data_IF_461018039412
#
_entry.id   IF_461018039412
#
_cell.length_a   1.000
_cell.length_b   1.000
_cell.length_c   1.000
_cell.angle_alpha   90.00
_cell.angle_beta   90.00
_cell.angle_gamma   90.00
#
_symmetry.space_group_name_H-M   'P 1'
#
loop_
_entity.id
_entity.type
_entity.pdbx_description
1 polymer ?
#
# COMPACT_ATOMS: atom_id res chain seq x y z
N UNK A 1 -13.23 22.07 -20.61
CA UNK A 1 -14.90 21.19 -20.52
C UNK A 1 -15.56 19.74 -21.46
N UNK A 2 -15.13 20.15 -23.34
CA UNK A 2 -15.00 19.30 -24.31
C UNK A 2 -14.09 17.84 -24.02
N UNK A 3 -13.13 18.08 -23.32
CA UNK A 3 -12.31 17.19 -23.58
C UNK A 3 -12.76 15.79 -22.51
N UNK A 4 -13.86 16.30 -21.62
CA UNK A 4 -14.24 15.47 -20.54
C UNK A 4 -15.13 14.63 -20.87
N UNK A 5 -15.82 15.76 -21.66
CA UNK A 5 -17.58 15.24 -22.48
C UNK A 5 -16.77 13.90 -23.18
N UNK A 6 -15.85 13.60 -23.98
CA UNK A 6 -15.12 12.53 -24.85
C UNK A 6 -14.84 11.62 -24.04
N UNK A 7 -14.06 11.94 -22.77
CA UNK A 7 -13.69 10.86 -22.36
C UNK A 7 -15.28 10.04 -21.61
N UNK A 8 -16.20 11.19 -21.42
CA UNK A 8 -16.90 10.36 -20.77
C UNK A 8 -17.88 9.91 -21.89
N UNK A 9 -17.85 10.11 -22.82
CA UNK A 9 -18.52 9.26 -24.52
C UNK A 9 -17.53 8.20 -24.79
N UNK A 10 -16.63 8.44 -24.46
CA UNK A 10 -16.37 7.14 -24.65
C UNK A 10 -15.88 6.03 -23.96
N UNK A 11 -15.71 6.50 -22.70
CA UNK A 11 -16.63 5.25 -21.77
C UNK A 11 -18.04 4.96 -21.60
N UNK A 12 -18.72 5.65 -21.85
CA UNK A 12 -20.52 4.91 -22.56
C UNK A 12 -20.43 3.99 -23.32
N UNK A 13 -19.31 4.29 -24.50
CA UNK A 13 -19.26 3.79 -25.76
C UNK A 13 -18.49 2.18 -25.58
N UNK A 14 -18.00 2.33 -24.41
CA UNK A 14 -17.10 0.84 -23.78
C UNK A 14 -18.29 -0.24 -23.21
N UNK A 15 -19.36 0.76 -22.54
CA UNK A 15 -20.19 -0.40 -22.03
C UNK A 15 -20.98 -1.42 -22.41
N UNK A 16 -20.55 -1.17 -23.81
CA UNK A 16 -20.81 -3.18 -24.75
C UNK A 16 -19.53 -4.11 -24.58
N UNK A 17 -18.22 -3.69 -23.96
CA UNK A 17 -17.63 -4.62 -23.55
C UNK A 17 -18.08 -5.46 -22.58
N UNK A 18 -18.29 -6.53 -22.91
CA UNK A 18 -18.59 -7.87 -21.88
C UNK A 18 -17.40 -7.91 -20.55
N UNK A 19 -18.24 -8.44 -19.46
CA UNK A 19 -17.27 -8.53 -18.11
C UNK A 19 -16.35 -9.85 -18.92
N UNK A 20 -15.65 -9.91 -17.57
CA UNK A 20 -14.03 -10.80 -17.91
C UNK A 20 -14.81 -11.85 -17.68
N UNK A 21 -16.05 -12.48 -16.73
CA UNK A 21 -16.25 -13.17 -16.41
C UNK A 21 -18.07 -12.47 -16.39
N UNK A 22 -19.22 -13.79 -16.33
CA UNK A 22 -20.52 -13.74 -16.62
C UNK A 22 -20.73 -13.61 -15.18
N UNK A 23 -22.07 -13.10 -14.96
CA UNK A 23 -22.55 -12.86 -13.57
C UNK A 23 -23.03 -14.05 -12.96
N UNK A 24 -22.51 -13.76 -11.50
CA UNK A 24 -22.85 -15.40 -10.67
C UNK A 24 -21.48 -15.89 -10.70
N UNK A 25 -20.24 -16.03 -11.29
CA UNK A 25 -19.17 -16.05 -11.36
C UNK A 25 -18.65 -15.84 -10.09
N UNK A 26 -17.68 -17.04 -9.12
CA UNK A 26 -17.34 -16.71 -8.40
C UNK A 26 -15.53 -16.99 -8.83
N UNK A 27 -14.67 -16.65 -8.24
CA UNK A 27 -13.39 -16.35 -8.23
C UNK A 27 -12.19 -16.54 -7.07
N UNK A 28 -11.16 -16.87 -7.22
CA UNK A 28 -10.15 -16.46 -6.51
C UNK A 28 -8.56 -16.26 -6.94
N UNK A 29 -8.20 -15.22 -6.11
CA UNK A 29 -6.89 -14.51 -6.82
C UNK A 29 -5.65 -14.83 -5.70
N UNK A 30 -5.29 -15.72 -5.85
CA UNK A 30 -3.59 -15.47 -5.11
C UNK A 30 -3.25 -14.10 -5.57
N UNK A 31 -2.47 -13.51 -4.79
CA UNK A 31 -1.25 -12.14 -4.99
C UNK A 31 0.03 -11.56 -4.35
N UNK A 32 0.78 -11.45 -4.84
CA UNK A 32 2.22 -11.11 -4.66
C UNK A 32 2.45 -9.94 -5.10
N UNK A 33 3.17 -8.57 -4.30
CA UNK A 33 3.76 -7.70 -4.91
C UNK A 33 4.69 -6.88 -3.69
N UNK A 34 4.82 -5.58 -4.42
CA UNK A 34 5.71 -4.50 -3.67
C UNK A 34 4.65 -3.29 -2.98
N UNK A 35 5.07 -2.78 -1.87
CA UNK A 35 4.37 -1.85 -1.69
C UNK A 35 5.23 -0.72 -1.07
N UNK A 36 5.00 0.78 -1.60
CA UNK A 36 5.20 1.89 -0.53
C UNK A 36 4.66 2.68 0.26
N UNK A 37 5.09 2.80 1.25
CA UNK A 37 4.11 3.50 2.04
C UNK A 37 5.08 4.50 3.31
N UNK A 38 4.25 4.90 3.53
CA UNK A 38 4.92 6.28 4.40
C UNK A 38 3.62 7.02 5.30
N UNK A 39 3.48 7.57 6.49
CA UNK A 39 3.46 7.96 7.06
C UNK A 39 2.56 9.65 7.24
N UNK A 40 1.46 10.38 6.99
CA UNK A 40 1.27 11.59 6.77
C UNK A 40 1.76 12.26 7.82
N UNK A 41 2.24 13.38 8.07
CA UNK A 41 2.24 14.36 9.25
C UNK A 41 3.44 13.75 9.37
N UNK A 42 4.28 13.15 9.57
CA UNK A 42 6.17 12.80 10.09
C UNK A 42 6.84 13.73 9.67
N UNK A 43 7.14 14.83 10.67
CA UNK A 43 8.32 15.43 10.09
C UNK A 43 9.46 14.56 9.66
N UNK A 44 10.07 15.49 8.90
CA UNK A 44 11.48 15.23 8.42
C UNK A 44 12.51 15.52 9.71
N UNK A 45 13.65 14.64 9.89
CA UNK A 45 14.47 14.48 10.72
C UNK A 45 15.54 15.65 10.74
N UNK A 46 15.47 16.14 11.73
CA UNK A 46 16.30 17.35 11.88
C UNK A 46 17.27 16.90 13.12
N UNK A 47 18.64 16.59 12.56
CA UNK A 47 19.86 16.69 14.26
C UNK A 47 21.02 17.53 13.53
N UNK A 48 21.31 19.21 14.60
CA UNK A 48 22.24 19.53 14.58
C UNK A 48 22.54 20.17 13.14
N UNK A 49 21.61 20.68 12.55
CA UNK A 49 21.50 21.50 11.23
C UNK A 49 21.44 20.56 9.64
N UNK A 50 21.57 19.01 10.00
CA UNK A 50 21.24 18.11 8.84
C UNK A 50 19.78 17.74 9.06
N UNK A 51 19.33 18.01 7.98
CA UNK A 51 18.04 17.39 7.46
C UNK A 51 18.44 15.99 7.52
N UNK A 52 17.26 14.88 7.43
CA UNK A 52 17.29 13.97 6.57
C UNK A 52 15.61 13.65 6.18
N UNK A 53 15.24 14.25 4.86
CA UNK A 53 14.22 13.88 4.17
C UNK A 53 13.08 12.65 4.13
N UNK A 54 12.08 12.99 4.82
CA UNK A 54 10.58 11.50 4.47
C UNK A 54 11.09 11.30 3.41
N UNK A 55 10.73 9.90 3.69
CA UNK A 55 10.94 9.09 2.01
C UNK A 55 10.05 7.94 2.08
N UNK A 56 9.62 7.25 1.36
CA UNK A 56 8.66 5.93 1.62
C UNK A 56 9.55 4.81 1.97
N UNK A 57 8.76 4.14 2.69
CA UNK A 57 9.48 2.49 3.16
C UNK A 57 8.91 2.10 2.00
N UNK A 58 9.58 0.86 1.31
CA UNK A 58 9.47 -0.19 0.98
C UNK A 58 9.30 -1.17 1.35
N UNK A 59 8.25 -2.45 1.05
CA UNK A 59 7.89 -3.62 1.32
C UNK A 59 7.29 -4.78 0.44
N UNK A 60 7.19 -5.74 1.63
CA UNK A 60 6.06 -6.47 0.09
C UNK A 60 4.90 -7.05 0.80
N UNK A 61 3.95 -7.42 -0.04
CA UNK A 61 2.51 -7.77 0.19
C UNK A 61 1.95 -8.67 -0.56
N UNK A 62 1.80 -10.29 0.26
CA UNK A 62 1.13 -11.17 -0.27
C UNK A 62 -0.11 -11.37 0.39
N UNK A 63 -0.94 -11.98 -0.43
CA UNK A 63 -2.29 -12.72 0.17
C UNK A 63 -3.13 -12.91 -1.16
N UNK A 64 -4.51 -12.87 -0.67
CA UNK A 64 -5.59 -13.81 -1.69
C UNK A 64 -6.55 -12.94 -1.61
N UNK A 65 -7.45 -12.65 -3.08
CA UNK A 65 -8.72 -12.03 -2.90
C UNK A 65 -9.65 -13.08 -3.51
N UNK A 66 -11.24 -13.13 -2.99
CA UNK A 66 -12.45 -13.35 -3.62
C UNK A 66 -13.22 -12.71 -4.34
N UNK A 67 -13.71 -13.53 -5.35
CA UNK A 67 -14.26 -12.15 -5.71
C UNK A 67 -15.58 -12.63 -7.21
N UNK A 68 -16.86 -12.07 -6.77
CA UNK A 68 -17.89 -12.25 -7.05
C UNK A 68 -18.60 -11.39 -8.53
N UNK A 69 -19.04 -11.69 -9.51
CA UNK A 69 -19.82 -10.69 -10.72
C UNK A 69 -20.89 -11.01 -10.37
N UNK A 70 -20.94 -9.84 -9.83
CA UNK A 70 -22.69 -9.46 -9.67
C UNK A 70 -23.27 -8.81 -10.77
N UNK A 71 -22.90 -8.16 -12.21
CA UNK A 71 -23.09 -7.73 -12.71
C UNK A 71 -21.79 -7.81 -14.47
N UNK A 72 -22.37 -7.70 -15.72
CA UNK A 72 -21.33 -7.52 -16.43
C UNK A 72 -20.31 -6.54 -16.03
N UNK A 73 -20.55 -5.46 -15.39
CA UNK A 73 -19.84 -4.21 -15.14
C UNK A 73 -19.10 -3.95 -13.40
N UNK A 74 -20.07 -4.53 -13.01
CA UNK A 74 -19.71 -4.86 -11.83
C UNK A 74 -19.19 -6.30 -10.89
N UNK A 75 -17.92 -6.17 -10.44
CA UNK A 75 -17.85 -7.15 -8.93
C UNK A 75 -17.52 -7.11 -7.25
N UNK A 76 -17.60 -7.47 -6.95
CA UNK A 76 -17.13 -7.34 -5.34
C UNK A 76 -16.17 -8.16 -4.95
N UNK A 77 -15.50 -7.62 -4.33
CA UNK A 77 -13.95 -8.50 -3.70
C UNK A 77 -13.71 -8.30 -2.56
N UNK A 78 -13.62 -9.45 -1.93
CA UNK A 78 -13.01 -9.30 -0.51
C UNK A 78 -11.77 -10.38 -0.55
N UNK A 79 -11.00 -9.81 0.55
CA UNK A 79 -9.56 -10.76 0.66
C UNK A 79 -8.91 -10.70 2.19
N UNK A 80 -7.86 -11.46 2.23
CA UNK A 80 -6.42 -10.90 3.15
C UNK A 80 -5.21 -10.90 2.89
N UNK A 81 -4.60 -10.12 3.15
CA UNK A 81 -3.29 -9.88 3.16
C UNK A 81 -2.47 -9.88 4.12
N UNK A 82 -1.18 -10.11 4.11
CA UNK A 82 -0.11 -9.54 4.84
C UNK A 82 0.53 -8.03 3.62
N UNK A 83 0.85 -7.41 4.42
CA UNK A 83 1.66 -6.74 4.04
C UNK A 83 2.74 -5.84 5.03
N UNK A 84 4.02 -5.50 4.39
CA UNK A 84 5.03 -4.14 5.21
C UNK A 84 4.92 -3.45 5.28
N UNK A 85 4.39 -2.13 5.42
CA UNK A 85 4.16 -0.72 5.31
C UNK A 85 5.50 -0.06 6.49
N UNK A 86 5.19 1.71 6.37
CA UNK A 86 6.00 2.21 7.46
C UNK A 86 6.26 3.76 6.79
N UNK A 87 7.50 3.69 7.39
CA UNK A 87 7.97 5.48 6.67
C UNK A 87 9.73 5.34 6.93
N UNK A 88 10.12 5.61 6.11
CA UNK A 88 11.82 5.63 6.21
C UNK A 88 12.17 7.13 5.93
N UNK A 89 13.74 7.72 6.15
CA UNK A 89 14.25 8.68 6.22
C UNK A 89 15.80 8.46 5.62
N UNK A 90 16.15 9.45 4.76
CA UNK A 90 17.37 9.51 3.89
C UNK A 90 18.32 9.42 4.77
N UNK A 91 19.72 8.47 4.37
CA UNK A 91 20.58 8.48 4.87
C UNK A 91 21.27 9.33 5.42
N UNK A 92 21.84 9.95 6.84
CA UNK A 92 22.75 11.19 7.23
C UNK A 92 24.39 10.79 7.45
N UNK A 93 25.18 11.28 6.57
CA UNK A 93 26.49 11.28 6.90
C UNK A 93 27.27 12.20 7.75
N UNK A 94 27.64 12.48 8.97
CA UNK A 94 28.53 13.13 9.68
C UNK A 94 30.00 13.43 9.40
N UNK A 95 30.59 14.46 9.11
CA UNK A 95 32.18 14.30 9.23
C UNK A 95 32.60 15.14 10.52
N UNK A 96 33.16 14.00 11.22
CA UNK A 96 33.76 14.11 12.30
C UNK A 96 35.44 14.81 11.50
N UNK A 97 35.71 15.27 13.09
CA UNK A 97 37.18 15.32 13.04
C UNK A 97 38.23 14.26 13.07
N UNK A 98 38.15 12.98 13.86
CA UNK A 98 38.68 11.96 13.50
C UNK A 98 38.13 10.71 12.95
N UNK A 99 36.56 10.05 13.39
CA UNK A 99 35.62 9.50 12.41
C UNK A 99 34.45 9.98 12.17
N UNK A 100 34.01 9.80 10.88
CA UNK A 100 32.49 10.12 10.70
C UNK A 100 31.41 9.40 11.36
N UNK A 101 30.46 9.78 11.50
CA UNK A 101 29.07 9.01 11.68
C UNK A 101 28.22 8.63 10.76
N UNK A 102 27.95 7.47 9.77
CA UNK A 102 26.88 7.48 9.07
C UNK A 102 25.37 6.99 10.32
N UNK A 103 24.63 7.26 9.83
CA UNK A 103 23.32 6.98 9.86
C UNK A 103 22.38 6.82 9.17
N UNK A 104 22.08 5.05 8.53
CA UNK A 104 21.38 4.33 7.50
C UNK A 104 20.37 3.51 7.71
N UNK A 105 19.86 3.10 7.08
CA UNK A 105 18.44 2.64 6.86
C UNK A 105 17.44 2.81 8.37
N UNK A 106 17.82 4.19 8.23
CA UNK A 106 15.95 4.61 9.51
C UNK A 106 15.28 4.63 9.08
N UNK A 107 14.29 3.51 9.96
CA UNK A 107 12.55 3.58 9.21
C UNK A 107 11.68 2.77 10.15
N UNK A 108 11.16 3.16 10.31
CA UNK A 108 9.94 2.09 11.32
C UNK A 108 9.31 1.41 10.21
N UNK A 109 9.46 0.66 10.78
CA UNK A 109 8.46 -1.01 9.77
C UNK A 109 7.02 -1.26 10.93
N UNK A 110 5.95 -1.64 9.82
CA UNK A 110 4.71 -1.54 10.42
C UNK A 110 3.99 -2.86 9.75
N UNK A 111 4.31 -4.35 10.35
CA UNK A 111 3.83 -5.00 9.71
C UNK A 111 2.06 -5.41 9.91
N UNK A 112 1.40 -5.64 8.73
CA UNK A 112 -0.25 -5.58 9.06
C UNK A 112 -1.04 -6.91 8.23
N UNK A 113 -1.86 -7.39 8.65
CA UNK A 113 -3.21 -7.76 8.32
C UNK A 113 -4.12 -7.07 7.69
N UNK A 114 -4.37 -7.05 6.69
CA UNK A 114 -5.11 -6.18 5.63
C UNK A 114 -6.35 -7.17 5.30
N UNK A 115 -7.82 -6.79 5.28
CA UNK A 115 -8.77 -7.14 4.89
C UNK A 115 -9.14 -5.83 4.41
N UNK A 116 -8.86 -6.12 2.76
CA UNK A 116 -9.91 -5.09 1.60
C UNK A 116 -11.39 -6.43 1.71
N UNK A 117 -12.21 -5.15 0.97
CA UNK A 117 -13.01 -5.42 0.64
C UNK A 117 -13.85 -4.12 -0.66
N UNK A 118 -13.86 -4.79 -1.80
CA UNK A 118 -13.53 -3.87 -2.49
C UNK A 118 -14.58 -4.07 -4.20
N UNK A 119 -14.96 -3.04 -4.60
CA UNK A 119 -16.21 -2.75 -5.64
C UNK A 119 -14.89 -2.47 -6.92
N UNK A 120 -15.15 -3.63 -8.09
CA UNK A 120 -14.52 -3.82 -8.94
C UNK A 120 -15.35 -3.17 -10.73
N UNK A 121 -15.56 -2.19 -10.96
CA UNK A 121 -16.32 -1.48 -12.09
C UNK A 121 -15.29 -1.78 -13.23
N UNK A 122 -15.63 -2.84 -14.09
CA UNK A 122 -14.92 -2.64 -15.46
C UNK A 122 -15.84 -1.66 -16.20
N UNK A 123 -14.46 -1.39 -16.71
CA UNK A 123 -15.17 -0.34 -17.69
C UNK A 123 -14.58 -0.59 -19.48
N UNK A 124 -13.47 -1.93 -19.23
CA UNK A 124 -13.63 -2.10 -20.55
C UNK A 124 -12.68 -3.56 -20.51
N UNK A 125 -12.77 -4.39 -21.27
CA UNK A 125 -12.66 -5.84 -21.08
C UNK A 125 -11.11 -6.26 -20.79
N UNK A 126 -10.79 -6.74 -19.42
CA UNK A 126 -9.74 -6.75 -18.59
C UNK A 126 -9.68 -5.72 -17.64
N UNK A 127 -9.93 -4.44 -17.82
CA UNK A 127 -9.59 -3.32 -17.28
C UNK A 127 -10.86 -3.12 -16.09
N UNK A 128 -10.51 -2.37 -15.02
CA UNK A 128 -11.61 -2.37 -14.03
C UNK A 128 -10.55 -1.01 -13.03
N UNK A 129 -11.61 -0.29 -12.94
CA UNK A 129 -11.56 0.84 -11.32
C UNK A 129 -11.81 0.10 -10.21
N UNK A 130 -11.27 0.32 -9.10
CA UNK A 130 -11.65 -0.25 -7.93
C UNK A 130 -11.59 1.00 -7.25
N UNK A 131 -12.34 0.61 -5.97
CA UNK A 131 -12.61 1.47 -4.64
C UNK A 131 -13.36 0.82 -3.73
N UNK A 132 -13.06 0.70 -2.56
CA UNK A 132 -13.75 0.20 -1.45
C UNK A 132 -13.39 0.74 0.31
N UNK A 133 -13.66 -0.65 0.81
CA UNK A 133 -12.95 -0.28 2.32
C UNK A 133 -11.89 -1.07 2.86
N UNK A 134 -10.78 -0.84 3.21
CA UNK A 134 -9.80 -1.80 3.92
C UNK A 134 -9.67 -1.28 5.30
N UNK A 135 -9.63 -2.90 6.04
CA UNK A 135 -9.13 -2.99 7.47
C UNK A 135 -8.10 -3.36 7.67
N UNK A 136 -7.03 -2.44 8.64
CA UNK A 136 -5.61 -3.25 9.07
C UNK A 136 -5.84 -3.59 10.38
N UNK A 137 -5.04 -4.80 10.64
CA UNK A 137 -4.78 -5.04 12.10
C UNK A 137 -3.17 -5.12 11.60
N UNK A 138 -2.52 -4.00 12.95
CA UNK A 138 -1.50 -4.30 13.39
C UNK A 138 -0.91 -5.78 13.77
N UNK A 139 0.21 -6.26 13.14
CA UNK A 139 0.96 -7.59 13.61
C UNK A 139 2.61 -7.10 14.52
N UNK A 140 2.89 -6.31 13.68
CA UNK A 140 4.21 -5.74 14.64
C UNK A 140 4.49 -4.22 13.69
N UNK A 141 5.40 -4.00 14.58
CA UNK A 141 5.79 -2.62 14.69
C UNK A 141 7.27 -2.64 15.44
N UNK A 142 8.20 -2.06 14.29
CA UNK A 142 9.86 -1.89 14.94
C UNK A 142 10.77 -0.62 14.64
N UNK A 143 11.19 -0.61 14.73
CA UNK A 143 12.44 1.09 14.78
C UNK A 143 13.44 0.53 14.43
N UNK A 144 14.14 0.88 13.13
CA UNK A 144 15.56 0.20 12.80
C UNK A 144 16.30 1.58 12.21
N UNK A 145 17.50 0.97 12.59
CA UNK A 145 18.45 2.07 12.45
C UNK A 145 19.86 1.46 12.66
N UNK A 146 21.12 1.73 11.28
CA UNK A 146 22.32 1.31 11.15
C UNK A 146 23.07 2.54 11.40
N UNK A 147 23.73 2.39 12.45
CA UNK A 147 24.84 3.72 12.45
C UNK A 147 26.35 3.35 12.15
N UNK A 148 27.01 4.21 11.29
CA UNK A 148 28.20 3.36 11.00
C UNK A 148 29.39 4.30 11.54
N UNK A 149 30.54 3.94 12.20
CA UNK A 149 31.23 5.13 12.90
C UNK A 149 32.94 4.53 12.37
N UNK A 150 33.38 4.40 11.86
CA UNK A 150 34.83 3.96 10.68
C UNK A 150 34.58 2.52 10.75
N UNK A 151 34.79 1.62 11.30
CA UNK A 151 34.93 -0.13 10.72
C UNK A 151 33.58 -0.71 11.55
N UNK A 152 33.19 0.14 12.61
CA UNK A 152 32.29 -0.16 13.34
C UNK A 152 30.81 -0.06 13.21
N UNK A 153 29.68 -0.82 12.83
CA UNK A 153 28.46 -1.00 12.49
C UNK A 153 27.53 -1.43 13.57
N UNK A 154 26.99 -0.42 13.97
CA UNK A 154 25.68 -0.61 15.30
C UNK A 154 24.13 -0.76 14.34
N UNK A 155 23.62 -1.74 14.52
CA UNK A 155 22.33 -2.20 14.18
C UNK A 155 21.30 -1.95 15.47
N UNK A 156 20.49 -1.61 15.47
CA UNK A 156 19.56 -0.99 16.63
C UNK A 156 18.00 -1.63 15.61
N UNK A 157 17.41 -2.22 16.47
CA UNK A 157 16.12 -3.29 16.15
C UNK A 157 15.13 -2.81 17.42
N UNK A 158 14.15 -1.82 17.62
CA UNK A 158 13.24 -2.25 18.81
C UNK A 158 11.83 -2.08 18.47
N UNK A 159 11.39 -2.83 19.24
CA UNK A 159 9.77 -3.23 19.46
C UNK A 159 8.94 -1.57 19.84
N UNK A 160 8.38 -1.11 18.65
CA UNK A 160 7.69 0.02 18.95
C UNK A 160 6.00 -0.04 19.17
N UNK A 161 5.34 -1.59 19.05
CA UNK A 161 4.44 -2.23 18.68
C UNK A 161 3.49 -1.70 19.72
N UNK A 162 3.36 -1.26 20.97
CA UNK A 162 2.58 -0.05 22.39
C UNK A 162 2.60 1.11 21.53
N UNK A 163 2.98 2.14 20.92
CA UNK A 163 3.06 3.13 20.58
C UNK A 163 2.01 3.42 19.13
N UNK A 164 1.99 1.67 18.92
CA UNK A 164 1.06 2.58 17.63
C UNK A 164 -0.20 1.62 17.69
N UNK A 165 -1.18 2.50 16.70
CA UNK A 165 -2.98 1.37 17.46
C UNK A 165 -2.64 0.43 16.14
N UNK A 166 -3.79 -0.32 16.99
CA UNK A 166 -3.71 -2.21 16.63
C UNK A 166 -4.28 -2.08 15.82
N UNK A 167 -5.77 -0.96 14.90
CA UNK A 167 -6.66 -0.92 14.33
C UNK A 167 -6.08 0.34 13.13
N UNK A 168 -6.29 0.36 11.41
CA UNK A 168 -6.44 1.18 10.80
C UNK A 168 -7.69 0.44 9.66
N UNK A 169 -7.89 1.96 9.02
CA UNK A 169 -9.00 1.72 8.00
C UNK A 169 -8.42 3.10 7.35
N UNK A 170 -8.51 2.16 5.76
CA UNK A 170 -8.43 2.92 4.79
C UNK A 170 -9.19 2.49 3.42
N UNK A 171 -9.22 3.88 2.53
CA UNK A 171 -10.14 4.07 1.22
C UNK A 171 -8.65 3.49 0.40
N UNK A 172 -9.03 2.24 -0.13
CA UNK A 172 -8.53 1.77 -1.30
C UNK A 172 -9.21 2.19 -2.71
N UNK A 173 -8.32 2.51 -3.58
CA UNK A 173 -8.56 3.28 -4.30
C UNK A 173 -7.92 2.68 -5.77
N UNK A 174 -7.89 2.63 -7.03
CA UNK A 174 -7.28 1.77 -7.78
C UNK A 174 -7.28 1.28 -9.49
N UNK A 175 -6.63 0.46 -9.52
CA UNK A 175 -6.39 0.25 -11.01
C UNK A 175 -6.21 -1.43 -11.27
N UNK A 176 -6.99 -2.43 -12.06
CA UNK A 176 -6.26 -3.45 -12.07
C UNK A 176 -6.74 -3.69 -13.88
N UNK A 177 -6.03 -4.41 -14.15
CA UNK A 177 -5.68 -5.13 -15.18
C UNK A 177 -5.71 -6.66 -15.97
N UNK A 178 -6.64 -7.09 -15.89
CA UNK A 178 -6.71 -9.20 -16.09
C UNK A 178 -6.42 -9.00 -17.77
N UNK A 179 -5.33 -10.15 -18.23
CA UNK A 179 -4.93 -10.28 -19.48
C UNK A 179 -5.76 -11.46 -19.79
N UNK A 180 -5.65 -12.02 -21.23
CA UNK A 180 -6.21 -12.93 -22.12
C UNK A 180 -6.37 -14.29 -21.21
N UNK A 181 -5.26 -14.72 -20.56
CA UNK A 181 -4.26 -15.52 -19.56
C UNK A 181 -4.76 -15.09 -17.83
N UNK A 182 -4.56 -15.89 -17.06
CA UNK A 182 -5.56 -15.71 -15.78
C UNK A 182 -4.67 -15.03 -14.83
N UNK A 183 -3.72 -14.11 -15.50
CA UNK A 183 -3.07 -12.94 -14.70
C UNK A 183 -3.74 -11.61 -14.91
N UNK A 184 -3.89 -11.10 -13.41
CA UNK A 184 -3.96 -9.72 -13.46
C UNK A 184 -3.02 -9.29 -12.50
N UNK A 185 -2.75 -7.54 -12.96
CA UNK A 185 -1.75 -6.74 -12.33
C UNK A 185 -3.13 -5.90 -12.11
N UNK A 186 -2.92 -5.07 -10.37
CA UNK A 186 -3.20 -4.37 -9.78
C UNK A 186 -2.85 -3.48 -9.24
N UNK A 187 -2.99 -2.14 -9.37
CA UNK A 187 -2.28 -1.06 -8.46
C UNK A 187 -3.01 -0.25 -7.68
N UNK A 188 -3.38 0.12 -6.58
CA UNK A 188 -4.01 0.51 -5.90
C UNK A 188 -2.98 1.63 -4.42
N UNK A 189 -3.98 2.90 -4.23
CA UNK A 189 -3.53 3.28 -3.42
C UNK A 189 -4.44 3.74 -2.30
N UNK A 190 -3.82 3.33 -0.84
CA UNK A 190 -4.77 3.24 0.18
C UNK A 190 -4.72 4.25 1.04
N UNK A 191 -5.71 5.30 1.34
CA UNK A 191 -5.65 6.65 1.64
C UNK A 191 -6.26 6.05 3.24
N UNK A 192 -5.29 6.28 4.24
CA UNK A 192 -5.55 5.82 5.67
C UNK A 192 -6.25 6.87 5.82
N UNK A 193 -7.35 6.99 6.73
CA UNK A 193 -8.12 7.28 7.56
C UNK A 193 -8.10 7.54 9.08
N UNK A 194 -7.37 6.81 9.73
CA UNK A 194 -7.49 6.77 11.21
C UNK A 194 -6.08 7.20 11.49
N UNK A 195 -5.78 7.40 12.93
CA UNK A 195 -4.51 8.07 13.11
C UNK A 195 -4.15 6.37 13.88
N UNK A 196 -2.99 6.31 13.21
CA UNK A 196 -1.98 4.95 14.05
C UNK A 196 -0.91 5.13 14.85
N UNK A 197 -0.62 6.40 15.03
CA UNK A 197 0.18 6.45 16.21
C UNK A 197 -0.85 7.15 17.39
N UNK A 198 -0.31 6.18 18.84
CA UNK A 198 -1.39 6.38 19.78
C UNK A 198 -0.87 8.15 20.83
N UNK A 199 -1.26 8.03 21.54
CA UNK A 199 -0.64 9.43 22.06
C UNK A 199 0.12 10.79 21.56
N UNK A 200 -0.33 11.30 20.47
CA UNK A 200 0.18 11.95 19.80
C UNK A 200 -1.04 13.54 19.74
N UNK A 201 -0.72 14.32 19.32
CA UNK A 201 -1.63 15.75 19.28
C UNK A 201 -2.29 15.75 17.94
N UNK A 202 -0.75 14.70 17.03
CA UNK A 202 -0.98 15.16 16.02
C UNK A 202 -1.86 13.67 15.14
N UNK A 203 -1.99 14.00 14.04
CA UNK A 203 -2.84 13.13 13.25
C UNK A 203 -1.98 12.33 12.14
N UNK A 204 -1.57 10.82 12.54
CA UNK A 204 -0.39 9.99 11.68
C UNK A 204 -1.18 9.18 11.09
N UNK A 205 -1.56 9.56 9.92
CA UNK A 205 -2.47 8.50 8.52
C UNK A 205 -1.66 7.35 7.49
N UNK A 206 -1.79 6.04 7.65
CA UNK A 206 -0.82 5.06 6.62
C UNK A 206 -1.46 5.57 5.31
N UNK A 207 -0.51 5.81 4.55
CA UNK A 207 -0.49 6.34 3.35
C UNK A 207 0.51 4.60 2.31
N UNK A 208 -0.67 4.02 1.73
CA UNK A 208 0.22 3.29 1.06
C UNK A 208 -0.25 3.35 -0.32
N UNK A 209 0.83 2.93 -0.86
CA UNK A 209 1.30 2.36 -2.47
C UNK A 209 1.47 1.22 -3.23
N UNK A 210 0.44 0.17 -3.82
CA UNK A 210 0.73 -1.07 -3.85
C UNK A 210 0.72 -1.49 -5.42
N UNK A 211 1.15 -2.23 -5.78
CA UNK A 211 1.13 -2.68 -7.21
C UNK A 211 1.70 -4.40 -6.54
N UNK A 212 0.57 -5.18 -7.52
CA UNK A 212 0.68 -6.86 -6.67
C UNK A 212 0.22 -7.57 -8.48
N UNK A 213 0.75 -8.53 -8.45
CA UNK A 213 0.09 -9.58 -9.47
C UNK A 213 -0.13 -10.62 -9.08
N UNK A 214 -1.24 -11.00 -9.37
CA UNK A 214 -2.03 -12.37 -8.98
C UNK A 214 -2.30 -13.10 -10.55
N UNK A 215 -2.97 -14.29 -10.06
CA UNK A 215 -3.50 -15.61 -10.55
C UNK A 215 -4.54 -15.50 -10.31
N UNK A 216 -5.82 -15.34 -11.41
CA UNK A 216 -7.52 -15.16 -11.02
C UNK A 216 -7.94 -16.83 -11.54
N UNK A 217 -8.40 -17.28 -10.44
CA UNK A 217 -9.14 -18.85 -10.60
C UNK A 217 -10.85 -18.70 -10.82
N UNK A 218 -11.07 -18.75 -11.80
CA UNK A 218 -12.57 -19.15 -11.99
C UNK A 218 -13.02 -20.55 -11.02
N UNK A 219 -14.44 -21.03 -10.00
CA UNK A 219 -14.68 -21.55 -9.61
C UNK A 219 -16.18 -22.11 -10.04
#
# INVERSE_FOLDING_TARGET
MKKFFVIAAMMVAAVSANAQFEPGTFSIQPKLGGVGSMLSNMSDYEFSGIKADKTANGGGIIGAEAEYQLMNMLSLAAGVNYSMQGTAWEDISFLGVDHGVDYKDRKIELGYITVPIVANIYLFRGFAVKTGAQFGFLTNASYKLTEKTGSTTVETDEDMKDQFEKFDFSIPVGVSYQFKVPIVIDARYNIGLTNVVKHSDESYKNQVFQITVGYKFKL
#
